data_IF_435263920891
#
_entry.id   IF_435263920891
#
_cell.length_a   1.000
_cell.length_b   1.000
_cell.length_c   1.000
_cell.angle_alpha   90.00
_cell.angle_beta   90.00
_cell.angle_gamma   90.00
#
_symmetry.space_group_name_H-M   'P 1'
#
loop_
_entity.id
_entity.type
_entity.pdbx_description
1 polymer ?
#
# COMPACT_ATOMS: atom_id res chain seq x y z
N UNK A 1 -3.66 -8.43 -14.23
CA UNK A 1 -3.40 -9.73 -12.89
C UNK A 1 -2.75 -11.06 -13.40
N UNK A 2 -1.88 -11.99 -12.46
CA UNK A 2 -1.16 -12.67 -12.92
C UNK A 2 -1.87 -14.03 -12.51
N UNK A 3 -2.54 -14.49 -11.50
CA UNK A 3 -3.37 -15.64 -11.00
C UNK A 3 -2.56 -16.21 -10.03
N UNK A 4 -2.25 -17.41 -10.41
CA UNK A 4 -1.39 -19.04 -9.43
C UNK A 4 0.16 -19.22 -9.90
N UNK A 5 0.83 -19.06 -9.26
CA UNK A 5 2.30 -19.38 -9.20
C UNK A 5 3.09 -17.97 -9.73
N UNK A 6 4.39 -18.06 -10.09
CA UNK A 6 5.22 -16.88 -9.90
C UNK A 6 5.15 -16.43 -11.06
N UNK A 7 4.54 -15.20 -11.18
CA UNK A 7 4.27 -14.08 -12.60
C UNK A 7 5.06 -12.99 -12.93
N UNK A 8 4.98 -12.60 -13.73
CA UNK A 8 5.73 -11.17 -14.07
C UNK A 8 4.77 -10.39 -15.01
N UNK A 9 4.33 -9.50 -14.40
CA UNK A 9 3.88 -8.17 -14.57
C UNK A 9 3.87 -6.97 -14.89
N UNK A 10 3.74 -6.43 -15.93
CA UNK A 10 4.08 -4.98 -16.51
C UNK A 10 2.86 -4.06 -16.61
N UNK A 11 2.89 -2.63 -15.72
CA UNK A 11 1.48 -1.91 -16.17
C UNK A 11 1.36 -0.95 -17.72
N UNK A 12 3.09 -0.52 -17.58
CA UNK A 12 3.60 -0.08 -19.10
C UNK A 12 3.55 1.40 -18.46
N UNK A 13 2.55 2.53 -19.63
CA UNK A 13 2.19 3.64 -19.28
C UNK A 13 0.92 4.00 -18.74
N UNK A 14 0.54 4.93 -17.69
CA UNK A 14 -0.89 5.40 -17.44
C UNK A 14 -1.08 4.60 -16.22
N UNK A 15 -1.96 5.05 -15.55
CA UNK A 15 -2.23 4.59 -13.69
C UNK A 15 -3.03 3.04 -14.07
N UNK A 16 -2.35 2.12 -13.87
CA UNK A 16 -2.13 0.38 -13.77
C UNK A 16 -2.99 -0.03 -12.41
N UNK A 17 -3.89 -0.67 -12.52
CA UNK A 17 -3.85 -1.70 -10.63
C UNK A 17 -3.48 -3.04 -11.04
N UNK A 18 -2.38 -3.55 -10.56
CA UNK A 18 -1.34 -4.88 -10.74
C UNK A 18 -1.87 -6.16 -9.28
N UNK A 19 -2.32 -6.77 -9.88
CA UNK A 19 -2.66 -8.34 -8.67
C UNK A 19 -2.18 -9.37 -9.52
N UNK A 20 -1.08 -9.30 -8.49
CA UNK A 20 -0.12 -10.77 -8.80
C UNK A 20 -0.75 -12.04 -8.45
N UNK A 21 -0.82 -12.55 -7.27
CA UNK A 21 -1.80 -13.32 -6.76
C UNK A 21 -1.50 -14.44 -6.02
N UNK A 22 -1.52 -15.94 -6.24
CA UNK A 22 -0.97 -16.18 -5.00
C UNK A 22 0.76 -16.77 -5.62
N UNK A 23 1.70 -17.10 -5.25
CA UNK A 23 2.85 -17.38 -5.74
C UNK A 23 4.00 -15.69 -5.56
N UNK A 24 5.48 -16.16 -6.33
CA UNK A 24 6.26 -14.84 -5.67
C UNK A 24 6.38 -13.93 -6.76
N UNK A 25 5.82 -13.01 -6.84
CA UNK A 25 5.33 -12.46 -8.03
C UNK A 25 6.69 -11.24 -8.89
N UNK A 26 6.59 -10.35 -9.73
CA UNK A 26 7.06 -9.34 -10.17
C UNK A 26 6.21 -8.14 -10.82
N UNK A 27 6.14 -7.30 -10.18
CA UNK A 27 4.77 -6.42 -10.42
C UNK A 27 5.42 -5.11 -11.06
N UNK A 28 5.09 -4.74 -12.40
CA UNK A 28 6.25 -3.32 -12.57
C UNK A 28 4.83 -2.12 -12.71
N UNK A 29 4.70 -1.08 -12.39
CA UNK A 29 3.64 -0.53 -12.94
C UNK A 29 4.00 0.44 -14.02
N UNK A 30 5.23 0.82 -14.20
CA UNK A 30 5.72 1.68 -15.37
C UNK A 30 5.98 2.79 -14.79
N UNK A 31 5.39 3.47 -15.83
CA UNK A 31 5.29 4.97 -16.18
C UNK A 31 3.32 5.49 -15.36
N UNK A 32 3.68 6.21 -14.53
CA UNK A 32 1.86 6.52 -13.99
C UNK A 32 2.07 6.71 -12.54
N UNK A 33 1.02 6.63 -11.82
CA UNK A 33 0.42 6.24 -10.37
C UNK A 33 -0.24 4.97 -10.50
N UNK A 34 0.65 3.91 -10.07
CA UNK A 34 0.35 2.77 -10.11
C UNK A 34 0.20 1.81 -8.98
N UNK A 35 -0.39 1.04 -9.14
CA UNK A 35 -1.39 0.68 -7.24
C UNK A 35 -1.07 -1.32 -7.58
N UNK A 36 -0.82 -1.53 -6.88
CA UNK A 36 -0.55 -3.01 -6.14
C UNK A 36 -1.62 -3.21 -5.29
N UNK A 37 -2.76 -4.59 -5.61
CA UNK A 37 -4.08 -4.53 -5.30
C UNK A 37 -3.85 -6.29 -4.48
N UNK A 38 -4.06 -6.43 -3.13
CA UNK A 38 -3.70 -7.31 -2.71
C UNK A 38 -5.17 -7.99 -1.84
N UNK A 39 -6.24 -6.91 -1.83
CA UNK A 39 -7.69 -7.08 -1.94
C UNK A 39 -8.09 -8.40 -1.43
N UNK A 40 -7.64 -9.45 -2.31
CA UNK A 40 -8.02 -11.27 -2.41
C UNK A 40 -6.87 -11.68 -2.11
N UNK A 41 -5.83 -11.25 -1.26
CA UNK A 41 -5.00 -12.32 -0.51
C UNK A 41 -5.50 -12.81 0.74
N UNK A 42 -5.13 -14.12 0.79
CA UNK A 42 -5.34 -14.66 1.97
C UNK A 42 -5.17 -15.14 3.31
N UNK A 43 -3.91 -13.76 3.31
CA UNK A 43 -3.13 -13.74 4.70
C UNK A 43 -2.96 -12.29 4.80
N UNK A 44 -2.32 -11.49 5.61
CA UNK A 44 -1.91 -10.04 5.88
C UNK A 44 -0.46 -9.70 5.02
N UNK A 45 -0.46 -8.61 4.48
CA UNK A 45 0.81 -8.30 4.46
C UNK A 45 1.38 -7.22 4.49
N UNK A 46 3.30 -7.16 4.39
CA UNK A 46 3.96 -6.26 4.43
C UNK A 46 4.33 -5.79 3.08
N UNK A 47 3.86 -4.70 2.62
CA UNK A 47 4.27 -3.66 1.85
C UNK A 47 5.02 -2.14 2.13
N UNK A 48 6.27 -2.80 1.28
CA UNK A 48 7.25 -1.61 1.84
C UNK A 48 8.15 -1.23 0.39
N UNK A 49 7.51 0.04 0.03
CA UNK A 49 7.94 0.99 -1.14
C UNK A 49 9.23 2.11 -1.11
N UNK A 50 9.56 1.84 0.70
CA UNK A 50 10.57 3.11 0.96
C UNK A 50 12.21 1.89 0.89
N UNK A 51 11.89 0.73 -0.11
CA UNK A 51 13.48 -0.03 0.12
C UNK A 51 14.08 0.48 -1.39
N UNK A 52 15.54 0.19 -1.20
CA UNK A 52 15.85 0.09 -3.08
C UNK A 52 15.07 -0.79 -4.16
N UNK A 53 14.68 -1.89 -3.65
CA UNK A 53 13.74 -2.83 -4.56
C UNK A 53 12.83 -3.70 -3.61
N UNK A 54 11.47 -2.39 -3.76
CA UNK A 54 10.65 -1.99 -3.35
C UNK A 54 9.62 -4.21 -2.87
N UNK A 55 9.01 -4.21 -2.15
CA UNK A 55 8.37 -5.70 -2.13
C UNK A 55 7.31 -5.90 -1.25
N UNK A 56 6.44 -7.32 -1.45
CA UNK A 56 5.26 -7.18 -0.58
C UNK A 56 5.65 -8.38 0.14
N UNK A 57 5.58 -8.48 1.46
CA UNK A 57 5.78 -9.86 1.76
C UNK A 57 4.56 -9.85 3.02
N UNK A 58 3.98 -11.38 2.35
CA UNK A 58 2.59 -11.74 3.01
C UNK A 58 3.12 -13.08 4.58
N UNK A 59 2.13 -12.61 5.08
CA UNK A 59 2.16 -13.80 6.13
C UNK A 59 2.24 -15.15 5.89
N UNK A 60 1.54 -15.49 4.65
CA UNK A 60 1.82 -16.95 3.96
C UNK A 60 3.33 -17.01 3.60
N UNK A 61 4.15 -16.27 4.06
CA UNK A 61 6.04 -16.79 3.41
C UNK A 61 6.13 -16.40 1.70
N UNK A 62 5.19 -15.74 1.18
CA UNK A 62 5.02 -15.43 -0.29
C UNK A 62 5.24 -13.77 -0.37
N UNK A 63 6.79 -13.47 -1.23
CA UNK A 63 7.21 -12.27 -1.21
C UNK A 63 6.66 -11.95 -2.84
N UNK A 64 6.51 -10.76 -3.08
CA UNK A 64 6.49 -10.16 -4.41
C UNK A 64 7.38 -9.64 -4.48
N UNK A 65 7.83 -9.29 -5.66
CA UNK A 65 9.07 -7.89 -6.00
C UNK A 65 8.20 -6.60 -7.19
N UNK A 66 8.51 -5.63 -6.13
CA UNK A 66 7.38 -4.07 -6.64
C UNK A 66 8.35 -3.32 -7.46
N UNK A 67 8.12 -2.75 -8.64
CA UNK A 67 8.78 -1.72 -8.91
C UNK A 67 8.23 -0.75 -9.91
N UNK A 68 8.49 0.85 -9.67
CA UNK A 68 7.30 1.74 -10.62
C UNK A 68 6.05 1.85 -10.10
N UNK A 69 5.63 1.54 -8.32
CA UNK A 69 4.49 1.27 -7.70
C UNK A 69 4.19 2.68 -6.67
N UNK A 70 3.42 2.99 -6.57
CA UNK A 70 3.08 4.25 -6.01
C UNK A 70 1.94 3.74 -4.90
N UNK A 71 0.86 3.13 -4.76
CA UNK A 71 0.13 3.04 -4.15
C UNK A 71 -0.53 1.68 -3.70
N UNK A 72 -0.99 1.29 -3.17
CA UNK A 72 -1.22 -0.25 -2.10
C UNK A 72 -2.72 -0.31 -1.56
N UNK A 73 -3.03 -1.65 -1.71
CA UNK A 73 -4.66 -1.80 -1.36
C UNK A 73 -3.82 -3.24 -0.44
N UNK A 74 -4.42 -3.28 0.70
CA UNK A 74 -3.97 -4.56 1.54
C UNK A 74 -5.38 -5.38 1.30
N UNK A 75 -5.38 -5.84 2.82
CA UNK A 75 -5.91 -7.02 2.52
C UNK A 75 -7.21 -6.94 3.61
N UNK A 76 -7.82 -8.41 4.36
CA UNK A 76 -9.04 -8.24 4.77
C UNK A 76 -8.33 -8.84 6.64
N UNK A 77 -6.93 -8.84 6.42
CA UNK A 77 -6.17 -9.29 7.37
C UNK A 77 -5.16 -7.72 8.14
N UNK A 78 -4.65 -7.91 9.11
CA UNK A 78 -3.73 -6.69 9.96
C UNK A 78 -2.60 -6.68 8.58
N UNK A 79 -2.38 -5.70 8.63
CA UNK A 79 -1.61 -5.10 6.89
C UNK A 79 -0.31 -4.20 7.95
N UNK A 80 0.37 -3.96 7.22
CA UNK A 80 1.54 -2.89 7.25
C UNK A 80 1.72 -1.97 5.77
N UNK A 81 1.31 -1.03 5.47
CA UNK A 81 1.76 -0.45 4.45
C UNK A 81 3.03 0.98 4.66
N UNK A 82 4.26 0.37 4.46
CA UNK A 82 5.17 1.60 4.20
C UNK A 82 5.53 2.45 3.03
N UNK A 83 4.96 3.56 3.10
CA UNK A 83 4.88 4.36 1.70
C UNK A 83 6.58 4.76 1.33
N UNK A 84 6.58 5.52 0.09
CA UNK A 84 7.94 6.11 -0.43
C UNK A 84 7.87 7.21 -0.55
N UNK A 85 9.09 8.10 -0.65
CA UNK A 85 9.33 9.64 -0.37
C UNK A 85 8.76 10.44 -1.30
N UNK A 86 7.66 9.92 -1.97
CA UNK A 86 6.47 10.47 -2.72
C UNK A 86 5.26 10.27 -2.67
N UNK A 87 4.60 11.01 -3.12
CA UNK A 87 2.74 11.04 -2.53
C UNK A 87 2.24 9.32 -2.89
N UNK A 88 1.94 9.27 -1.87
CA UNK A 88 1.48 7.59 -1.53
C UNK A 88 -0.26 7.82 -1.26
N UNK A 89 -1.63 6.64 -1.87
CA UNK A 89 -2.83 6.62 -1.85
C UNK A 89 -2.95 5.28 -1.21
N UNK A 90 -3.10 5.37 0.00
CA UNK A 90 -3.02 3.31 0.67
C UNK A 90 -4.23 3.37 1.49
N UNK A 91 -4.73 1.91 1.37
CA UNK A 91 -6.22 1.64 2.05
C UNK A 91 -5.63 -0.09 2.84
N UNK A 92 -5.97 0.41 3.99
CA UNK A 92 -5.42 -0.86 4.61
C UNK A 92 -6.56 -1.60 4.44
N UNK A 93 -7.86 -1.58 4.53
CA UNK A 93 -8.46 -2.63 4.10
C UNK A 93 -9.63 -3.15 5.63
N UNK A 94 -9.48 -4.23 5.91
CA UNK A 94 -10.01 -4.77 7.20
C UNK A 94 -8.82 -5.27 7.79
N UNK A 95 -9.09 -5.15 8.99
CA UNK A 95 -8.13 -5.37 10.09
C UNK A 95 -7.30 -4.32 11.14
N UNK A 96 -6.34 -4.40 11.76
CA UNK A 96 -5.86 -3.60 12.45
C UNK A 96 -4.69 -3.56 11.80
N UNK A 97 -4.74 -2.55 10.84
CA UNK A 97 -3.82 -1.80 10.24
C UNK A 97 -2.46 -0.69 10.67
N UNK A 98 -1.39 -0.90 9.97
CA UNK A 98 -0.29 -0.03 10.17
C UNK A 98 0.12 0.78 8.98
N UNK A 99 -0.05 2.18 8.78
CA UNK A 99 -0.06 3.36 7.78
C UNK A 99 0.86 3.83 7.75
N UNK A 100 1.82 4.27 7.02
CA UNK A 100 3.20 5.04 7.16
C UNK A 100 3.41 5.31 5.47
N UNK A 101 3.08 7.28 5.53
CA UNK A 101 3.35 8.11 4.15
C UNK A 101 3.96 8.39 3.89
N UNK A 102 5.44 8.30 4.87
CA UNK A 102 6.57 8.88 4.76
C UNK A 102 7.32 10.30 4.01
N UNK A 103 7.06 10.67 3.06
CA UNK A 103 7.15 12.05 2.65
C UNK A 103 6.06 12.02 1.50
N UNK A 104 6.21 13.03 1.06
CA UNK A 104 4.85 13.43 0.19
C UNK A 104 3.82 14.35 0.44
N UNK A 105 2.65 14.31 -0.04
CA UNK A 105 1.13 14.61 0.20
C UNK A 105 0.35 13.57 0.61
N UNK A 106 0.33 12.63 1.40
CA UNK A 106 -0.57 11.33 1.12
C UNK A 106 -1.72 11.39 1.50
N UNK A 107 -2.66 10.20 1.05
CA UNK A 107 -3.96 9.65 1.27
C UNK A 107 -3.70 8.42 2.06
N UNK A 108 -4.37 8.16 3.36
CA UNK A 108 -4.14 7.31 4.28
C UNK A 108 -5.41 6.59 4.22
N UNK A 109 -6.22 5.48 4.11
CA UNK A 109 -7.55 5.06 4.66
C UNK A 109 -6.70 4.08 5.44
N UNK A 110 -7.15 3.64 6.76
CA UNK A 110 -6.98 2.71 7.64
C UNK A 110 -8.51 1.73 7.05
N UNK A 111 -9.34 1.86 6.96
CA UNK A 111 -10.07 0.84 6.74
C UNK A 111 -10.92 0.63 7.93
N UNK A 112 -11.50 -0.74 8.28
CA UNK A 112 -12.06 -1.02 9.41
C UNK A 112 -11.21 -2.24 10.09
N UNK A 113 -11.37 -1.03 11.35
CA UNK A 113 -10.64 -1.88 12.69
C UNK A 113 -9.59 -0.88 13.50
N UNK A 114 -8.26 -1.24 14.50
CA UNK A 114 -7.69 -0.01 15.15
C UNK A 114 -6.81 0.17 14.20
N UNK A 115 -6.59 0.60 13.28
CA UNK A 115 -5.69 1.22 12.54
C UNK A 115 -4.73 2.64 12.80
N UNK A 116 -3.30 2.40 12.75
CA UNK A 116 -2.69 3.37 13.12
C UNK A 116 -2.09 3.66 11.79
N UNK A 117 -2.12 4.99 12.00
CA UNK A 117 -2.01 5.88 10.30
C UNK A 117 -0.93 7.18 11.03
N UNK A 118 0.10 7.34 10.45
CA UNK A 118 1.09 8.71 10.39
C UNK A 118 1.47 8.62 8.90
N UNK A 119 0.97 9.46 8.55
CA UNK A 119 1.52 10.57 7.28
C UNK A 119 3.06 11.10 7.62
N UNK A 120 3.78 11.05 8.59
CA UNK A 120 5.02 11.72 8.57
C UNK A 120 4.88 13.04 7.96
N UNK A 121 6.20 13.43 7.04
CA UNK A 121 6.23 14.88 6.71
C UNK A 121 5.42 14.73 4.93
N UNK A 122 4.33 15.79 4.95
CA UNK A 122 3.80 16.29 3.81
C UNK A 122 2.62 17.05 4.51
N UNK A 123 1.57 17.33 3.07
CA UNK A 123 0.23 17.44 3.15
C UNK A 123 -0.37 16.23 3.32
N UNK A 124 -0.80 15.89 4.50
CA UNK A 124 -1.60 14.57 4.40
C UNK A 124 -2.89 14.22 5.45
N UNK A 125 -4.01 13.24 4.43
CA UNK A 125 -4.98 13.42 4.63
C UNK A 125 -5.29 11.91 5.16
N UNK A 126 -5.85 11.97 6.81
CA UNK A 126 -5.73 10.80 7.62
C UNK A 126 -6.91 10.26 7.38
N UNK A 127 -7.53 8.91 7.10
CA UNK A 127 -8.79 8.91 7.22
C UNK A 127 -9.28 7.42 8.30
N UNK A 128 -8.97 7.32 9.59
CA UNK A 128 -8.83 6.19 10.48
C UNK A 128 -10.10 5.44 10.72
N UNK A 129 -11.05 5.82 10.03
CA UNK A 129 -12.29 4.61 9.83
C UNK A 129 -13.77 5.18 8.34
N UNK A 130 -13.98 4.86 7.89
CA UNK A 130 -14.60 4.91 7.09
C UNK A 130 -15.60 6.52 7.62
N UNK A 131 -15.80 7.24 6.53
CA UNK A 131 -16.15 8.59 6.97
C UNK A 131 -15.98 9.35 7.99
N UNK A 132 -14.28 9.54 8.54
CA UNK A 132 -14.24 10.17 9.43
C UNK A 132 -12.85 10.92 9.30
N UNK A 133 -12.73 12.42 8.94
CA UNK A 133 -11.25 13.53 8.22
C UNK A 133 -10.63 14.26 9.54
N UNK A 134 -9.65 13.51 10.07
CA UNK A 134 -8.71 14.73 10.54
C UNK A 134 -7.27 15.00 10.32
N UNK A 135 -7.80 15.93 9.76
CA UNK A 135 -6.48 16.70 9.22
C UNK A 135 -6.11 17.07 10.57
N UNK A 136 -4.43 16.65 10.69
CA UNK A 136 -3.77 17.21 11.30
C UNK A 136 -2.81 18.51 11.32
N UNK A 137 -3.74 19.58 11.54
CA UNK A 137 -3.11 20.66 12.18
C UNK A 137 -2.21 20.94 13.31
N UNK A 138 -1.03 20.55 13.57
CA UNK A 138 -0.52 20.77 14.85
C UNK A 138 -0.45 22.73 15.05
N UNK A 139 -1.51 22.92 16.08
CA UNK A 139 -1.07 24.08 16.56
C UNK A 139 -0.40 23.68 18.39
N UNK A 140 1.09 24.33 18.03
CA UNK A 140 1.46 24.27 19.70
C UNK A 140 1.13 25.65 20.39
N UNK A 141 0.91 25.64 21.28
CA UNK A 141 0.73 27.12 22.17
C UNK A 141 1.89 27.03 22.91
#
# INVERSE_FOLDING_TARGET
MGGAGNDQLTGGNLNDVLIGGLGNDTLNGGSGNDTVDYSKATSGVTVNLNLATPTATFSSGETDTLSGIENAIGTAFNDTLDGSGGSNIFNGGEGNDVLFGRGGSDTLFGGSGNDQLNGNGGNDTLFWRPGHRYATRWRWQ
#
